data_IF_482585896259
#
_entry.id   IF_482585896259
#
_cell.length_a   1.000
_cell.length_b   1.000
_cell.length_c   1.000
_cell.angle_alpha   90.00
_cell.angle_beta   90.00
_cell.angle_gamma   90.00
#
_symmetry.space_group_name_H-M   'P 1'
#
loop_
_entity.id
_entity.type
_entity.pdbx_description
1 polymer ?
#
# COMPACT_ATOMS: atom_id res chain seq x y z
N UNK A 1 -62.24 6.43 78.15
CA UNK A 1 -61.87 7.41 77.06
C UNK A 1 -60.03 6.65 76.53
N UNK A 2 -60.36 6.16 75.58
CA UNK A 2 -59.22 5.13 75.33
C UNK A 2 -58.36 5.73 73.92
N UNK A 3 -57.29 6.01 73.56
CA UNK A 3 -57.02 6.89 72.39
C UNK A 3 -55.88 5.65 72.04
N UNK A 4 -56.18 5.41 70.85
CA UNK A 4 -55.24 4.09 70.01
C UNK A 4 -54.34 4.84 69.00
N UNK A 5 -53.14 4.29 69.48
CA UNK A 5 -52.10 4.88 68.27
C UNK A 5 -52.01 3.49 67.13
N UNK A 6 -52.10 4.22 65.95
CA UNK A 6 -51.50 3.49 65.16
C UNK A 6 -49.98 3.69 64.65
N UNK A 7 -49.59 2.50 64.89
CA UNK A 7 -48.36 2.74 63.80
C UNK A 7 -48.11 2.06 62.80
N UNK A 8 -48.27 3.13 61.56
CA UNK A 8 -47.65 2.68 60.37
C UNK A 8 -46.26 2.29 60.09
N UNK A 9 -45.83 1.06 59.45
CA UNK A 9 -44.63 0.39 59.25
C UNK A 9 -44.86 1.07 57.76
N UNK A 10 -43.42 1.96 57.56
CA UNK A 10 -43.10 2.15 56.32
C UNK A 10 -41.86 1.15 55.52
N UNK A 11 -42.33 0.13 55.01
CA UNK A 11 -41.37 -0.32 54.47
C UNK A 11 -41.02 -0.35 52.96
N UNK A 12 -39.20 0.19 53.41
CA UNK A 12 -38.74 0.90 52.13
C UNK A 12 -37.91 -0.49 51.87
N UNK A 13 -38.53 -0.71 50.42
CA UNK A 13 -38.03 -1.91 49.30
C UNK A 13 -36.94 -0.51 48.39
N UNK A 14 -35.38 -1.48 49.08
CA UNK A 14 -34.51 -1.02 48.65
C UNK A 14 -34.25 -2.05 46.50
N UNK A 15 -35.07 -1.07 45.87
CA UNK A 15 -34.70 -1.52 44.36
C UNK A 15 -33.26 -1.68 44.02
N UNK A 16 -32.54 -2.43 43.96
CA UNK A 16 -31.06 -2.60 43.24
C UNK A 16 -30.98 -2.43 41.69
N UNK A 17 -31.33 -1.17 41.72
CA UNK A 17 -30.83 -1.12 39.82
C UNK A 17 -29.66 -1.84 39.63
N UNK A 18 -29.44 -3.02 38.87
CA UNK A 18 -28.49 -3.55 37.79
C UNK A 18 -28.22 -2.16 36.83
N UNK A 19 -27.51 -1.57 36.98
CA UNK A 19 -26.63 -0.83 35.90
C UNK A 19 -25.78 -1.28 35.28
N UNK A 20 -27.04 -1.98 34.18
CA UNK A 20 -25.89 -3.23 33.25
C UNK A 20 -25.19 -2.00 32.37
N UNK A 21 -23.92 -1.24 32.60
CA UNK A 21 -22.78 -0.93 31.81
C UNK A 21 -23.19 -1.49 30.22
N UNK A 22 -23.57 -0.68 29.03
CA UNK A 22 -23.52 -1.10 27.92
C UNK A 22 -22.02 -0.36 27.63
N UNK A 23 -20.88 -1.57 27.84
CA UNK A 23 -19.69 -1.16 27.52
C UNK A 23 -19.27 -1.36 25.69
N UNK A 24 -18.98 0.17 25.10
CA UNK A 24 -19.11 0.08 23.83
C UNK A 24 -18.19 -1.22 23.42
N UNK A 25 -18.74 -1.31 22.29
CA UNK A 25 -17.68 -2.49 21.50
C UNK A 25 -16.28 -2.32 21.06
N UNK A 26 -15.41 -3.30 21.28
CA UNK A 26 -13.85 -2.38 20.92
C UNK A 26 -13.94 -2.32 19.76
N UNK A 27 -13.43 -1.30 19.40
CA UNK A 27 -13.20 -0.65 18.14
C UNK A 27 -11.22 -0.99 17.67
N UNK A 28 -11.01 -0.91 16.40
CA UNK A 28 -9.79 -0.69 15.48
C UNK A 28 -9.89 -0.06 14.66
N UNK A 29 -8.97 1.01 14.78
CA UNK A 29 -8.82 2.71 13.32
C UNK A 29 -7.78 2.33 12.65
N UNK A 30 -7.87 1.71 11.41
CA UNK A 30 -6.96 1.07 10.53
C UNK A 30 -6.81 2.00 9.29
N UNK A 31 -5.71 2.33 9.51
CA UNK A 31 -4.98 3.54 7.85
C UNK A 31 -4.54 2.92 7.12
N UNK A 32 -5.03 2.77 5.72
CA UNK A 32 -4.40 1.71 4.97
C UNK A 32 -4.55 2.73 3.77
N UNK A 33 -3.78 1.81 2.62
CA UNK A 33 -3.76 2.62 1.37
C UNK A 33 -5.25 2.06 0.62
N UNK A 34 -5.54 2.93 -0.04
CA UNK A 34 -6.75 2.73 -0.99
C UNK A 34 -6.87 1.47 -2.19
N UNK A 35 -7.92 1.18 -1.87
CA UNK A 35 -8.38 -0.29 -2.52
C UNK A 35 -7.10 -1.13 -2.26
N UNK A 36 -6.70 -1.55 -0.87
CA UNK A 36 -6.35 -2.53 -0.46
C UNK A 36 -6.04 -3.55 0.66
N UNK A 37 -7.45 -4.20 0.00
CA UNK A 37 -7.74 -4.95 1.10
C UNK A 37 -8.88 -5.70 0.88
N UNK A 38 -9.54 -6.71 1.50
CA UNK A 38 -10.42 -7.80 0.65
C UNK A 38 -11.31 -7.02 0.99
N UNK A 39 -13.13 -7.32 0.26
CA UNK A 39 -14.29 -6.63 0.31
C UNK A 39 -14.93 -7.17 1.35
N UNK A 40 -14.93 -8.25 1.94
CA UNK A 40 -15.29 -8.88 3.14
C UNK A 40 -14.12 -8.83 4.95
N UNK A 41 -12.92 -8.83 3.99
CA UNK A 41 -11.95 -8.86 5.38
C UNK A 41 -12.31 -8.48 6.92
N UNK A 42 -12.84 -6.45 6.68
CA UNK A 42 -13.16 -6.02 8.19
C UNK A 42 -14.36 -6.60 8.57
N UNK A 43 -15.42 -7.33 8.00
CA UNK A 43 -16.88 -8.13 8.21
C UNK A 43 -16.57 -9.13 8.63
N UNK A 44 -15.85 -9.74 8.29
CA UNK A 44 -15.03 -10.90 8.49
C UNK A 44 -14.25 -10.87 9.82
N UNK A 45 -13.47 -9.48 10.26
CA UNK A 45 -12.60 -9.45 11.40
C UNK A 45 -13.63 -9.70 12.21
N UNK A 46 -15.04 -8.60 12.29
CA UNK A 46 -15.90 -8.16 12.80
C UNK A 46 -16.61 -9.42 13.67
N UNK A 47 -17.01 -10.25 12.71
CA UNK A 47 -17.56 -11.46 13.30
C UNK A 47 -16.94 -12.27 13.84
N UNK A 48 -15.69 -12.30 13.69
CA UNK A 48 -14.72 -13.25 14.59
C UNK A 48 -14.35 -12.63 15.92
N UNK A 49 -13.99 -11.81 15.83
CA UNK A 49 -14.00 -10.93 17.00
C UNK A 49 -14.40 -10.33 18.31
N UNK A 50 -15.65 -10.03 17.37
CA UNK A 50 -16.77 -9.12 18.05
C UNK A 50 -16.12 -7.11 18.55
N UNK A 51 -14.63 -7.18 17.79
CA UNK A 51 -13.84 -5.77 17.27
C UNK A 51 -14.62 -5.48 16.14
N UNK A 52 -14.99 -3.86 16.41
CA UNK A 52 -15.39 -3.01 15.24
C UNK A 52 -13.97 -2.48 14.68
N UNK A 53 -13.58 -2.71 13.14
CA UNK A 53 -13.24 -2.37 12.47
C UNK A 53 -13.23 -1.13 11.79
N UNK A 54 -12.46 0.19 11.90
CA UNK A 54 -13.15 1.50 11.25
C UNK A 54 -11.69 1.74 10.44
N UNK A 55 -12.07 1.69 9.20
CA UNK A 55 -10.83 2.17 7.95
C UNK A 55 -10.84 3.53 7.43
N UNK A 56 -9.99 4.08 7.25
CA UNK A 56 -9.85 5.36 6.80
C UNK A 56 -8.28 5.01 5.46
N UNK A 57 -8.30 5.36 4.08
CA UNK A 57 -7.54 5.27 3.22
C UNK A 57 -6.35 6.53 3.10
N UNK A 58 -5.48 6.06 2.66
CA UNK A 58 -4.51 7.31 2.29
C UNK A 58 -3.86 6.78 1.08
N UNK A 59 -3.13 7.59 0.11
CA UNK A 59 -2.64 6.84 -1.49
C UNK A 59 -0.86 7.47 -1.76
N UNK A 60 -0.76 8.03 -0.57
CA UNK A 60 0.83 8.32 -0.60
C UNK A 60 1.46 8.07 0.68
N UNK A 61 3.14 7.55 0.99
CA UNK A 61 3.54 7.94 2.18
C UNK A 61 3.82 8.90 2.87
N UNK A 62 3.91 10.13 1.87
CA UNK A 62 4.11 11.39 2.53
C UNK A 62 3.01 11.78 3.48
N UNK A 63 1.92 11.56 2.74
CA UNK A 63 0.49 11.68 3.51
C UNK A 63 0.62 11.23 4.79
N UNK A 64 0.54 9.77 5.08
CA UNK A 64 0.61 9.01 6.34
C UNK A 64 2.12 9.21 6.67
N UNK A 65 3.34 10.05 6.61
CA UNK A 65 4.23 9.93 7.53
C UNK A 65 3.99 11.64 8.22
N UNK A 66 3.39 12.59 7.31
CA UNK A 66 2.79 13.89 7.56
C UNK A 66 1.80 13.58 9.00
N UNK A 67 1.23 12.78 8.75
CA UNK A 67 -0.26 12.67 9.86
C UNK A 67 0.72 11.43 11.24
N UNK A 68 1.30 10.83 10.99
CA UNK A 68 2.31 9.80 11.91
C UNK A 68 3.22 11.08 12.45
N UNK A 69 3.71 12.05 11.99
CA UNK A 69 4.72 13.12 12.65
C UNK A 69 4.15 14.37 12.87
N UNK A 70 2.91 14.28 12.60
CA UNK A 70 2.20 15.22 13.33
C UNK A 70 1.58 14.92 14.80
N UNK A 71 1.86 13.63 14.98
CA UNK A 71 1.14 12.95 16.43
C UNK A 71 -0.75 12.91 17.05
N UNK A 72 -1.41 12.58 17.58
CA UNK A 72 -2.66 12.54 17.68
C UNK A 72 -3.19 11.56 16.02
N UNK A 73 -2.51 10.81 15.99
CA UNK A 73 -2.76 10.03 14.71
C UNK A 73 -4.99 9.86 14.52
N UNK A 74 -5.14 9.34 15.86
CA UNK A 74 -6.13 8.67 15.61
C UNK A 74 -6.20 7.48 15.25
N UNK A 75 -5.52 6.93 14.78
CA UNK A 75 -5.10 5.12 14.07
C UNK A 75 -4.18 4.20 15.37
N UNK A 76 -5.07 3.05 15.05
CA UNK A 76 -4.36 1.79 16.35
C UNK A 76 -3.62 0.75 15.40
N UNK A 77 -4.18 0.86 13.96
CA UNK A 77 -3.17 0.55 12.84
C UNK A 77 -2.63 0.79 11.80
N UNK A 78 -1.39 1.16 10.93
CA UNK A 78 -1.07 1.79 9.90
C UNK A 78 -0.29 0.80 9.08
N UNK A 79 0.15 1.10 7.50
CA UNK A 79 0.56 0.47 6.36
C UNK A 79 1.39 1.23 5.87
N UNK A 80 2.60 1.50 6.59
CA UNK A 80 3.91 2.27 5.26
C UNK A 80 4.64 1.01 4.85
N UNK A 81 5.41 1.88 3.72
CA UNK A 81 6.16 0.93 2.79
C UNK A 81 7.23 0.93 3.38
N UNK A 82 8.42 -0.19 3.45
CA UNK A 82 9.90 -0.49 4.29
C UNK A 82 10.62 0.52 4.28
N UNK A 83 10.90 1.36 3.36
CA UNK A 83 12.14 2.48 2.93
C UNK A 83 11.17 4.18 3.83
N UNK A 84 9.93 3.80 4.44
CA UNK A 84 9.51 4.89 5.20
C UNK A 84 9.73 4.49 6.95
N UNK A 85 9.56 2.84 6.81
CA UNK A 85 8.90 2.66 8.30
C UNK A 85 10.72 2.44 9.00
N UNK A 86 12.06 3.01 8.52
CA UNK A 86 13.29 2.91 9.34
C UNK A 86 13.47 4.39 9.98
N UNK A 87 13.10 5.25 8.72
CA UNK A 87 12.97 6.98 9.60
C UNK A 87 12.13 6.87 10.65
N UNK A 88 10.58 6.58 10.77
CA UNK A 88 9.54 6.74 11.15
C UNK A 88 9.94 6.11 12.36
N UNK A 89 10.80 4.70 12.33
CA UNK A 89 10.92 4.14 13.89
C UNK A 89 12.20 5.40 14.69
N UNK A 90 12.92 5.71 14.20
CA UNK A 90 14.02 6.63 14.62
C UNK A 90 13.34 7.88 14.98
N UNK A 91 12.00 8.37 14.26
CA UNK A 91 11.32 9.15 14.74
C UNK A 91 10.29 9.19 15.89
N UNK A 92 10.82 7.99 16.11
CA UNK A 92 9.56 7.04 17.26
C UNK A 92 8.20 7.61 16.87
N UNK A 93 7.33 7.07 15.65
CA UNK A 93 6.15 7.20 15.47
C UNK A 93 5.72 5.94 15.79
N UNK A 94 6.47 4.92 15.93
CA UNK A 94 5.70 3.54 16.15
C UNK A 94 6.07 2.76 17.38
N UNK A 95 4.96 2.32 18.19
CA UNK A 95 5.79 1.41 19.56
C UNK A 95 6.06 -0.12 18.66
N UNK A 96 6.64 -0.88 19.72
CA UNK A 96 7.03 -1.85 19.80
C UNK A 96 6.44 -3.32 19.42
N UNK A 97 5.69 -4.26 18.66
CA UNK A 97 4.69 -4.95 18.84
C UNK A 97 5.12 -5.70 19.63
N UNK A 98 3.96 -6.32 20.67
CA UNK A 98 3.79 -7.97 21.38
C UNK A 98 3.86 -9.24 20.78
N UNK A 99 4.82 -9.95 20.23
CA UNK A 99 4.88 -10.98 19.43
C UNK A 99 4.07 -12.31 20.28
N UNK A 100 3.82 -11.75 21.53
CA UNK A 100 3.34 -12.77 22.34
C UNK A 100 1.80 -12.86 21.71
N UNK A 101 1.10 -11.54 21.39
CA UNK A 101 -0.17 -11.63 20.81
C UNK A 101 -0.37 -11.24 19.23
N UNK A 102 0.59 -12.34 18.86
CA UNK A 102 0.64 -12.51 17.50
C UNK A 102 1.06 -14.18 17.42
N UNK A 103 0.04 -14.89 17.54
CA UNK A 103 0.78 -16.49 17.26
C UNK A 103 0.63 -16.80 15.54
N UNK A 104 0.04 -15.88 14.89
CA UNK A 104 0.35 -16.51 13.17
C UNK A 104 1.55 -15.34 12.89
N UNK A 105 2.10 -15.00 13.44
CA UNK A 105 4.03 -14.20 13.46
C UNK A 105 4.90 -15.35 12.53
N UNK A 106 4.54 -16.81 13.34
CA UNK A 106 5.08 -17.83 12.73
C UNK A 106 4.65 -18.26 11.36
N UNK A 107 3.92 -17.60 10.58
CA UNK A 107 3.58 -17.80 9.39
C UNK A 107 4.07 -17.25 8.53
N UNK A 108 5.24 -16.19 8.65
CA UNK A 108 5.97 -14.83 7.64
C UNK A 108 6.79 -15.56 7.49
N UNK A 109 7.45 -15.71 6.15
CA UNK A 109 8.35 -16.48 5.59
C UNK A 109 9.45 -15.17 6.13
N UNK A 110 10.63 -16.23 6.20
CA UNK A 110 11.43 -15.86 7.16
C UNK A 110 12.46 -15.13 6.24
N UNK A 111 12.44 -15.43 4.95
CA UNK A 111 13.50 -14.74 3.84
C UNK A 111 12.83 -13.13 4.29
N UNK A 112 11.70 -12.85 3.79
CA UNK A 112 11.15 -11.75 4.06
C UNK A 112 11.13 -10.74 5.36
N UNK A 113 11.24 -11.69 6.17
CA UNK A 113 11.92 -11.11 7.94
C UNK A 113 13.02 -10.31 7.52
N UNK A 114 13.67 -11.50 7.10
CA UNK A 114 15.23 -11.43 6.98
C UNK A 114 15.73 -9.63 6.22
N UNK A 115 14.57 -9.66 4.97
CA UNK A 115 14.79 -8.23 4.41
C UNK A 115 14.51 -6.87 5.22
N UNK A 116 13.49 -7.04 6.13
CA UNK A 116 12.82 -6.33 6.78
C UNK A 116 13.79 -5.71 7.58
N UNK A 117 14.83 -6.37 8.10
CA UNK A 117 15.80 -6.14 9.33
C UNK A 117 16.35 -5.09 8.87
N UNK A 118 16.16 -4.55 7.80
CA UNK A 118 17.29 -3.38 7.13
C UNK A 118 16.42 -1.75 7.87
N UNK A 119 14.91 -2.38 7.54
CA UNK A 119 14.46 -1.28 7.82
C UNK A 119 13.94 -1.14 9.33
N UNK A 120 14.05 -2.46 10.16
CA UNK A 120 13.06 -2.69 11.66
C UNK A 120 14.34 -3.56 12.20
N UNK A 121 15.30 -3.30 12.62
CA UNK A 121 16.18 -4.49 13.70
C UNK A 121 15.44 -5.26 14.42
N UNK A 122 16.00 -6.34 13.77
CA UNK A 122 14.63 -7.20 15.01
C UNK A 122 13.57 -7.61 14.93
N UNK A 123 12.82 -7.18 13.48
CA UNK A 123 11.33 -7.19 13.58
C UNK A 123 10.90 -6.41 14.82
N UNK A 124 11.11 -5.44 15.25
CA UNK A 124 10.36 -5.09 16.64
C UNK A 124 8.95 -4.20 16.72
N UNK A 125 8.92 -3.41 15.22
CA UNK A 125 7.89 -2.52 15.06
C UNK A 125 6.85 -2.89 14.36
N UNK A 126 7.10 -3.60 13.10
CA UNK A 126 5.99 -4.44 12.24
C UNK A 126 6.02 -5.63 11.61
N UNK A 127 5.44 -6.00 10.67
CA UNK A 127 5.28 -7.16 10.10
C UNK A 127 5.06 -7.22 8.71
N UNK A 128 5.81 -7.60 7.70
CA UNK A 128 4.94 -7.51 6.45
C UNK A 128 3.80 -7.79 5.89
N UNK A 129 2.90 -6.82 5.28
CA UNK A 129 1.42 -7.26 5.25
C UNK A 129 1.42 -7.74 3.65
N UNK A 130 1.56 -6.77 2.80
CA UNK A 130 1.71 -7.06 0.93
C UNK A 130 3.37 -6.88 0.35
N UNK A 131 3.71 -7.37 -0.24
CA UNK A 131 4.49 -6.48 -1.72
C UNK A 131 4.26 -6.66 -3.13
N UNK A 132 4.73 -5.78 -3.58
CA UNK A 132 4.47 -5.69 -5.27
C UNK A 132 5.81 -5.41 -5.53
N UNK A 133 5.37 -4.25 -6.98
CA UNK A 133 6.23 -4.10 -7.89
C UNK A 133 5.79 -2.73 -8.61
N UNK A 134 6.52 -1.94 -8.77
CA UNK A 134 6.61 -1.11 -9.95
C UNK A 134 6.69 -1.94 -11.38
N UNK A 135 6.08 -0.96 -12.25
CA UNK A 135 6.31 -1.17 -13.83
C UNK A 135 4.88 -0.22 -14.66
N UNK A 136 5.06 -0.91 -15.49
CA UNK A 136 3.78 -0.31 -16.66
C UNK A 136 2.62 -1.16 -16.74
N UNK A 137 1.17 -0.50 -16.48
CA UNK A 137 0.00 -0.85 -16.77
C UNK A 137 -0.35 -0.18 -18.13
N UNK A 138 -1.31 -0.94 -19.25
CA UNK A 138 -1.37 -0.68 -20.56
C UNK A 138 -1.99 -1.62 -20.66
N UNK A 139 -3.28 -0.70 -21.87
CA UNK A 139 -4.15 -0.94 -22.59
C UNK A 139 -3.36 -1.81 -24.44
N UNK A 140 -3.43 -2.66 -24.27
CA UNK A 140 -2.63 -3.62 -25.35
C UNK A 140 -3.02 -3.14 -26.78
N UNK A 141 -3.97 -2.70 -26.77
CA UNK A 141 -4.74 -2.52 -28.38
C UNK A 141 -4.60 -1.13 -28.57
N UNK A 142 -4.77 -0.16 -27.47
CA UNK A 142 -4.39 1.43 -27.80
C UNK A 142 -2.78 1.31 -27.67
N UNK A 143 -1.36 0.93 -27.09
CA UNK A 143 -0.36 0.92 -27.19
C UNK A 143 -0.03 0.26 -28.53
N UNK A 144 -0.44 -1.00 -28.75
CA UNK A 144 -0.46 -1.12 -30.40
C UNK A 144 -0.76 -0.33 -31.61
N UNK A 145 -1.63 0.53 -31.56
CA UNK A 145 -2.31 1.37 -32.28
C UNK A 145 -1.17 2.66 -32.46
N UNK A 146 -0.64 2.83 -31.12
CA UNK A 146 0.29 4.11 -31.21
C UNK A 146 1.63 3.78 -31.13
N UNK A 147 1.90 2.58 -30.81
CA UNK A 147 3.75 2.40 -30.90
C UNK A 147 3.67 1.56 -32.19
N UNK A 148 3.29 0.84 -32.64
CA UNK A 148 3.15 -0.20 -33.64
C UNK A 148 3.25 -1.95 -32.81
N UNK A 149 3.53 -1.83 -31.19
CA UNK A 149 4.26 -3.33 -30.31
C UNK A 149 3.40 -3.82 -29.95
N UNK A 150 3.15 -4.92 -29.70
CA UNK A 150 2.43 -5.93 -29.21
C UNK A 150 2.87 -6.20 -27.75
N UNK A 151 3.95 -6.07 -27.62
CA UNK A 151 3.95 -5.89 -25.52
C UNK A 151 5.21 -4.61 -25.22
N UNK A 152 5.15 -4.35 -24.22
CA UNK A 152 5.98 -3.37 -23.47
C UNK A 152 7.22 -4.24 -22.54
N UNK A 153 8.09 -3.74 -23.00
CA UNK A 153 9.16 -4.44 -22.07
C UNK A 153 10.50 -3.61 -21.22
N UNK A 154 10.28 -2.06 -21.50
CA UNK A 154 11.28 -1.01 -21.44
C UNK A 154 10.35 -0.01 -20.51
N UNK A 155 11.59 0.83 -19.51
CA UNK A 155 10.62 2.22 -19.12
C UNK A 155 11.03 3.20 -20.25
N UNK A 156 11.60 2.90 -21.48
CA UNK A 156 11.35 3.68 -22.84
C UNK A 156 10.55 3.94 -23.31
N UNK A 157 8.95 3.74 -23.15
CA UNK A 157 7.97 4.16 -23.22
C UNK A 157 7.40 5.05 -22.89
N UNK A 158 7.87 5.09 -21.06
CA UNK A 158 7.32 6.57 -20.49
C UNK A 158 8.57 7.76 -20.67
N UNK A 159 9.93 7.16 -20.89
CA UNK A 159 10.82 7.50 -20.52
C UNK A 159 11.74 8.48 -21.87
N UNK A 160 11.50 8.08 -22.73
CA UNK A 160 11.41 8.60 -24.29
C UNK A 160 10.14 9.62 -25.00
N UNK A 161 10.83 11.18 -24.91
CA UNK A 161 9.78 11.82 -25.67
C UNK A 161 9.21 11.54 -27.20
N UNK A 162 9.70 10.28 -28.17
CA UNK A 162 9.73 9.87 -29.11
C UNK A 162 8.28 9.01 -29.21
N UNK A 163 8.09 7.82 -27.75
CA UNK A 163 7.11 7.31 -27.51
C UNK A 163 6.06 8.03 -27.04
N UNK A 164 6.34 8.82 -25.84
CA UNK A 164 5.28 9.29 -25.22
C UNK A 164 4.64 10.64 -26.08
N UNK A 165 5.44 11.09 -26.94
CA UNK A 165 4.50 12.47 -27.95
C UNK A 165 3.60 11.53 -28.95
N UNK A 166 3.43 10.15 -29.00
CA UNK A 166 2.46 8.89 -29.90
C UNK A 166 1.35 8.96 -28.63
N UNK A 167 1.68 8.32 -27.55
CA UNK A 167 1.03 7.77 -26.64
C UNK A 167 0.40 9.15 -25.90
N UNK A 168 0.18 10.32 -25.66
CA UNK A 168 -0.11 11.30 -25.71
C UNK A 168 -1.71 11.69 -26.23
N UNK A 169 -1.63 11.28 -27.10
CA UNK A 169 -2.88 11.18 -27.80
C UNK A 169 -4.24 10.05 -27.13
N UNK A 170 -3.47 9.14 -26.22
CA UNK A 170 -4.38 8.26 -25.82
C UNK A 170 -4.53 7.76 -24.16
N UNK A 171 -3.56 9.19 -23.64
CA UNK A 171 -3.73 9.26 -22.32
C UNK A 171 -2.84 8.59 -21.37
N UNK A 172 -1.83 8.98 -20.71
CA UNK A 172 -0.35 8.61 -19.67
C UNK A 172 -0.72 9.43 -18.52
N UNK A 173 -0.96 8.37 -17.57
CA UNK A 173 -0.36 8.63 -16.13
C UNK A 173 0.66 8.70 -15.71
N UNK A 174 1.06 9.16 -14.54
CA UNK A 174 2.07 8.92 -13.46
C UNK A 174 2.00 8.84 -12.35
N UNK A 175 2.39 8.05 -11.48
CA UNK A 175 2.69 8.31 -9.50
C UNK A 175 2.63 9.05 -9.58
N UNK A 176 1.88 10.28 -8.57
CA UNK A 176 2.12 11.30 -8.05
C UNK A 176 3.01 10.93 -7.07
N UNK A 177 4.31 10.36 -6.96
CA UNK A 177 5.12 10.12 -5.82
C UNK A 177 6.76 10.40 -6.49
N UNK A 178 7.74 11.02 -5.86
CA UNK A 178 9.06 11.39 -6.06
C UNK A 178 9.47 10.13 -5.74
N UNK A 179 9.15 9.33 -4.92
CA UNK A 179 9.99 8.02 -4.22
C UNK A 179 9.81 6.78 -4.92
N UNK A 180 9.00 7.16 -6.19
CA UNK A 180 8.63 6.03 -7.07
C UNK A 180 9.35 6.25 -8.18
N UNK A 181 9.01 7.79 -8.82
CA UNK A 181 9.11 7.94 -10.27
C UNK A 181 10.85 8.16 -10.37
N UNK A 182 11.67 8.91 -9.60
CA UNK A 182 12.42 9.41 -9.39
C UNK A 182 13.99 8.37 -9.78
N UNK A 183 13.74 7.01 -8.74
CA UNK A 183 14.07 6.06 -8.92
C UNK A 183 14.58 5.30 -9.86
N UNK A 184 13.24 4.98 -10.68
CA UNK A 184 12.88 4.13 -11.88
C UNK A 184 13.59 4.90 -13.12
N UNK A 185 13.39 6.25 -13.03
CA UNK A 185 14.14 7.07 -14.21
C UNK A 185 15.96 7.00 -14.28
N UNK A 186 16.26 6.68 -12.72
CA UNK A 186 17.79 6.46 -12.55
C UNK A 186 17.92 5.23 -12.99
N UNK A 187 17.02 4.29 -12.24
CA UNK A 187 17.39 2.86 -13.36
C UNK A 187 17.70 2.79 -14.55
N UNK A 188 16.45 3.31 -15.18
CA UNK A 188 16.29 3.25 -16.15
C UNK A 188 17.41 4.08 -17.16
N UNK A 189 18.27 4.82 -16.56
CA UNK A 189 19.77 5.44 -17.19
C UNK A 189 20.92 4.72 -16.86
N UNK A 190 20.49 3.68 -15.84
CA UNK A 190 21.91 2.92 -15.66
C UNK A 190 22.36 3.76 -14.26
N UNK A 191 21.54 4.93 -13.69
CA UNK A 191 22.76 4.86 -12.47
C UNK A 191 21.75 4.23 -11.32
N UNK A 192 22.19 4.37 -10.25
CA UNK A 192 22.07 3.70 -9.18
C UNK A 192 20.67 4.18 -8.12
N UNK A 193 19.63 3.51 -8.22
CA UNK A 193 18.21 4.35 -7.95
C UNK A 193 18.20 4.73 -6.76
N UNK A 194 19.04 4.30 -5.57
CA UNK A 194 19.12 4.74 -4.23
C UNK A 194 20.71 5.91 -3.86
N UNK A 195 20.46 6.37 -5.31
CA UNK A 195 21.79 7.67 -5.53
C UNK A 195 22.03 8.69 -4.72
N UNK A 196 22.83 8.91 -3.70
CA UNK A 196 23.13 10.40 -2.95
C UNK A 196 23.77 11.53 -3.82
N UNK A 197 24.04 11.31 -4.84
CA UNK A 197 25.04 12.31 -5.98
C UNK A 197 23.43 13.12 -6.72
N UNK A 198 23.50 14.71 -5.92
CA UNK A 198 22.77 15.48 -6.77
C UNK A 198 22.56 15.70 -8.44
N UNK A 199 24.02 15.35 -9.05
CA UNK A 199 23.63 15.18 -10.33
C UNK A 199 23.42 14.50 -11.21
N UNK A 200 22.39 13.38 -10.71
CA UNK A 200 22.10 12.30 -10.82
C UNK A 200 20.50 12.62 -11.07
N UNK A 201 20.49 13.22 -10.03
CA UNK A 201 18.57 13.96 -9.55
C UNK A 201 18.58 14.42 -10.95
N UNK A 202 19.56 15.82 -11.07
CA UNK A 202 19.55 16.91 -11.75
C UNK A 202 19.49 16.12 -13.15
N UNK A 203 19.87 15.04 -13.60
CA UNK A 203 19.98 14.06 -15.04
C UNK A 203 18.64 13.99 -14.76
N UNK A 204 18.09 13.19 -13.82
CA UNK A 204 16.44 12.55 -13.61
C UNK A 204 15.28 13.34 -13.85
N UNK A 205 15.65 14.35 -13.01
CA UNK A 205 14.84 16.11 -13.88
C UNK A 205 14.80 16.36 -15.23
N UNK A 206 15.74 16.09 -15.70
CA UNK A 206 16.10 16.79 -16.97
C UNK A 206 15.41 15.48 -18.02
N UNK A 207 15.55 14.57 -17.79
CA UNK A 207 14.43 12.88 -18.51
C UNK A 207 13.40 13.35 -18.63
N UNK A 208 12.59 13.69 -17.12
CA UNK A 208 11.26 13.40 -16.37
C UNK A 208 10.52 14.80 -17.37
N UNK A 209 11.54 15.96 -17.27
CA UNK A 209 10.95 17.15 -18.09
C UNK A 209 10.92 17.16 -19.31
N UNK A 210 11.61 16.51 -20.17
CA UNK A 210 11.57 16.12 -21.71
C UNK A 210 10.34 15.38 -22.16
N UNK A 211 9.74 14.48 -21.06
CA UNK A 211 8.29 13.84 -21.36
C UNK A 211 7.21 14.60 -20.39
N UNK A 212 7.26 15.38 -19.54
CA UNK A 212 6.25 15.87 -18.98
C UNK A 212 5.39 16.48 -20.04
N UNK A 213 5.17 16.99 -20.78
CA UNK A 213 4.67 17.72 -21.83
C UNK A 213 3.11 16.70 -22.16
N UNK A 214 3.84 15.51 -22.36
CA UNK A 214 3.09 14.54 -22.88
C UNK A 214 2.08 13.01 -21.81
N UNK A 215 2.55 13.73 -20.37
CA UNK A 215 1.90 13.29 -18.68
C UNK A 215 0.37 14.26 -18.99
N UNK A 216 -0.66 13.33 -18.93
CA UNK A 216 -1.81 13.72 -19.04
C UNK A 216 -2.11 14.38 -17.64
N UNK A 217 -1.88 13.32 -16.27
CA UNK A 217 -1.90 13.44 -14.85
C UNK A 217 -0.81 12.77 -14.23
N UNK A 218 -0.85 12.98 -12.62
CA UNK A 218 -0.28 12.61 -12.19
C UNK A 218 -1.11 12.15 -11.18
N UNK A 219 -1.17 10.88 -10.61
CA UNK A 219 -2.14 10.62 -9.50
C UNK A 219 -1.78 9.18 -8.75
N UNK A 220 -1.51 8.82 -7.73
CA UNK A 220 -1.13 7.24 -7.25
C UNK A 220 -2.27 6.20 -7.25
N UNK A 221 -3.24 6.50 -7.57
CA UNK A 221 -4.91 5.49 -7.28
C UNK A 221 -5.72 5.90 -8.77
N UNK A 222 -6.05 7.16 -9.28
CA UNK A 222 -6.79 7.53 -10.46
C UNK A 222 -7.10 6.55 -11.29
N UNK A 223 -5.73 6.29 -11.85
CA UNK A 223 -5.21 5.24 -13.06
C UNK A 223 -5.75 4.34 -13.37
N UNK A 224 -5.86 3.63 -11.71
CA UNK A 224 -6.52 1.98 -11.84
C UNK A 224 -8.27 2.14 -12.37
N UNK A 225 -8.95 3.31 -12.19
CA UNK A 225 -10.16 3.18 -12.93
C UNK A 225 -9.88 4.00 -14.23
N UNK A 226 -8.82 4.92 -14.54
CA UNK A 226 -9.32 5.33 -16.12
C UNK A 226 -8.32 3.82 -16.88
N UNK A 227 -7.84 3.08 -16.54
CA UNK A 227 -7.03 2.33 -17.37
C UNK A 227 -8.12 1.03 -17.56
N UNK A 228 -9.29 0.60 -16.63
CA UNK A 228 -9.89 -0.12 -16.34
C UNK A 228 -11.12 0.22 -17.58
N UNK A 229 -11.28 1.94 -17.41
CA UNK A 229 -12.76 2.32 -18.73
C UNK A 229 -12.01 2.52 -19.91
N UNK A 230 -10.25 2.23 -20.11
CA UNK A 230 -10.18 2.88 -21.63
C UNK A 230 -9.85 4.51 -21.49
N UNK A 231 -10.07 5.51 -20.61
CA UNK A 231 -9.46 6.70 -20.62
C UNK A 231 -8.48 6.77 -20.59
N UNK A 232 -7.51 6.35 -20.06
CA UNK A 232 -6.14 6.36 -20.49
C UNK A 232 -5.61 4.96 -21.14
N UNK A 233 -4.08 4.89 -21.60
CA UNK A 233 -3.26 3.73 -23.00
C UNK A 233 -2.71 3.31 -21.73
N UNK A 234 -1.92 4.33 -20.43
CA UNK A 234 -0.47 3.86 -20.29
C UNK A 234 -0.25 3.98 -18.84
N UNK A 235 0.10 3.92 -17.86
CA UNK A 235 0.93 4.30 -16.60
C UNK A 235 1.85 4.00 -15.99
N UNK A 236 2.67 4.81 -15.42
CA UNK A 236 3.33 4.35 -14.51
C UNK A 236 2.79 4.07 -13.33
N UNK A 237 2.92 2.21 -12.85
CA UNK A 237 1.42 2.04 -11.68
C UNK A 237 1.87 0.71 -11.21
N UNK A 238 1.49 0.47 -10.21
CA UNK A 238 1.64 -0.78 -9.40
C UNK A 238 0.97 -1.55 -9.58
N UNK A 239 1.76 -3.22 -9.48
CA UNK A 239 1.51 -4.42 -9.87
C UNK A 239 0.15 -4.65 -9.72
N UNK A 240 -0.09 -4.86 -8.55
CA UNK A 240 -1.96 -5.29 -7.67
C UNK A 240 -3.25 -4.53 -8.79
N UNK A 241 -2.52 -3.11 -8.39
CA UNK A 241 -3.56 -1.92 -9.38
C UNK A 241 -4.18 -2.38 -10.37
N UNK A 242 -2.75 -2.61 -11.30
CA UNK A 242 -2.89 -3.10 -12.68
C UNK A 242 -3.64 -4.36 -12.76
N UNK A 243 -3.64 -5.01 -11.52
CA UNK A 243 -4.37 -6.23 -12.12
C UNK A 243 -5.65 -6.19 -11.68
N UNK A 244 -6.27 -5.01 -10.40
CA UNK A 244 -7.52 -4.51 -10.13
C UNK A 244 -7.88 -4.12 -12.06
N UNK A 245 -7.52 -3.05 -12.25
CA UNK A 245 -7.95 -2.11 -13.18
C UNK A 245 -8.33 -3.72 -14.24
N UNK A 246 -7.49 -4.59 -14.48
CA UNK A 246 -7.99 -5.78 -15.60
C UNK A 246 -8.83 -6.28 -14.92
N UNK A 247 -8.90 -6.61 -14.03
CA UNK A 247 -10.38 -7.50 -13.04
C UNK A 247 -11.44 -6.98 -13.34
N UNK A 248 -11.55 -5.26 -12.98
CA UNK A 248 -12.50 -4.29 -13.22
C UNK A 248 -12.94 -4.17 -14.58
N UNK A 249 -12.39 -4.24 -15.59
CA UNK A 249 -12.35 -3.77 -17.34
C UNK A 249 -12.93 -5.52 -17.83
N UNK A 250 -12.69 -6.31 -17.40
CA UNK A 250 -12.94 -7.92 -17.45
C UNK A 250 -15.06 -7.91 -17.17
N UNK A 251 -15.30 -7.50 -16.05
CA UNK A 251 -16.17 -7.46 -15.21
C UNK A 251 -17.38 -6.54 -15.24
N UNK A 252 -16.42 -5.41 -16.33
CA UNK A 252 -17.31 -4.74 -16.80
C UNK A 252 -17.91 -5.08 -18.55
N UNK A 253 -17.07 -6.21 -18.89
CA UNK A 253 -17.52 -6.25 -20.58
C UNK A 253 -17.30 -5.27 -21.36
N UNK A 254 -16.39 -4.11 -21.29
CA UNK A 254 -15.80 -2.94 -21.85
C UNK A 254 -14.94 -3.49 -23.03
N UNK A 255 -14.23 -4.57 -23.43
CA UNK A 255 -13.76 -4.88 -24.33
C UNK A 255 -12.22 -4.28 -24.06
N UNK A 256 -11.79 -3.77 -23.09
CA UNK A 256 -10.87 -2.68 -22.41
C UNK A 256 -9.73 -4.07 -22.31
N UNK A 257 -8.24 -4.69 -23.04
CA UNK A 257 -7.38 -5.49 -23.10
C UNK A 257 -6.24 -4.88 -21.90
N UNK A 258 -5.74 -5.07 -20.93
CA UNK A 258 -5.32 -4.68 -19.73
C UNK A 258 -3.47 -5.55 -19.58
N UNK A 259 -2.32 -5.01 -19.66
CA UNK A 259 -1.74 -5.94 -19.31
C UNK A 259 -0.26 -4.92 -18.14
N UNK A 260 0.17 -5.78 -17.30
CA UNK A 260 1.15 -5.31 -16.70
C UNK A 260 2.63 -5.47 -17.26
N UNK A 261 3.85 -4.84 -17.27
CA UNK A 261 5.09 -4.92 -18.05
C UNK A 261 6.34 -4.64 -16.57
N UNK A 262 6.61 -5.63 -16.62
CA UNK A 262 7.99 -5.43 -15.44
C UNK A 262 8.93 -5.18 -16.41
N UNK A 263 9.35 -3.86 -16.25
CA UNK A 263 10.56 -2.96 -17.40
C UNK A 263 12.01 -4.49 -17.48
N UNK A 264 12.35 -4.47 -18.34
CA UNK A 264 13.78 -4.99 -18.13
C UNK A 264 14.66 -4.55 -17.52
N UNK A 265 14.86 -3.04 -17.55
CA UNK A 265 16.10 -2.48 -16.57
C UNK A 265 15.35 -2.66 -15.23
N UNK A 266 14.34 -3.56 -15.18
CA UNK A 266 13.82 -3.48 -13.26
C UNK A 266 12.74 -2.40 -13.22
N UNK A 267 12.19 -2.83 -11.67
CA UNK A 267 11.58 -1.77 -11.07
C UNK A 267 11.80 -2.30 -9.70
N UNK A 268 11.24 -0.63 -9.00
CA UNK A 268 10.94 -0.71 -7.73
C UNK A 268 10.47 -2.06 -7.03
N UNK A 269 10.87 -3.23 -6.11
CA UNK A 269 10.36 -3.95 -5.30
C UNK A 269 10.00 -3.35 -3.81
N UNK A 270 8.58 -3.43 -3.27
CA UNK A 270 8.07 -2.40 -2.26
C UNK A 270 7.73 -3.82 -1.55
N UNK A 271 7.98 -3.25 -0.10
CA UNK A 271 7.06 -3.91 0.94
C UNK A 271 6.61 -3.11 1.80
N UNK A 272 5.55 -3.25 1.85
CA UNK A 272 4.34 -2.83 2.89
C UNK A 272 3.91 -3.56 4.56
N UNK A 273 4.29 -2.45 5.41
CA UNK A 273 3.78 -3.27 6.65
C UNK A 273 2.59 -2.60 7.53
N UNK A 274 2.54 -3.91 8.45
CA UNK A 274 1.58 -3.55 9.52
C UNK A 274 2.51 -3.02 10.66
N UNK A 275 1.77 -1.89 10.86
CA UNK A 275 2.61 -0.89 12.22
C UNK A 275 1.76 -0.22 12.89
N UNK A 276 1.96 -0.21 14.79
CA UNK A 276 0.85 0.03 15.77
C UNK A 276 1.83 1.99 15.71
N UNK A 277 1.13 2.98 15.53
CA UNK A 277 1.23 4.26 15.98
C UNK A 277 2.46 4.42 17.49
N UNK A 278 2.56 4.97 17.85
CA UNK A 278 2.54 5.34 19.25
C UNK A 278 1.50 5.61 20.10
N UNK A 279 0.92 6.22 19.60
CA UNK A 279 -0.41 7.01 20.53
C UNK A 279 -1.19 6.46 20.08
N UNK A 280 -1.56 5.12 19.64
CA UNK A 280 -2.99 4.19 19.28
C UNK A 280 -3.14 4.14 20.74
N UNK A 281 -4.55 4.03 20.93
CA UNK A 281 -5.31 3.64 21.96
C UNK A 281 -5.93 2.58 22.16
N UNK A 282 -5.95 2.16 21.05
CA UNK A 282 -6.91 0.32 20.87
C UNK A 282 -5.87 -0.80 20.38
N UNK A 283 -4.51 -0.74 21.68
CA UNK A 283 -3.60 -1.46 21.37
C UNK A 283 -3.12 -3.01 21.04
N UNK A 284 -4.26 -3.50 22.01
CA UNK A 284 -4.64 -4.99 22.23
C UNK A 284 -5.64 -4.87 20.76
N UNK A 285 -6.91 -4.53 20.24
CA UNK A 285 -7.52 -4.38 19.10
C UNK A 285 -6.37 -4.33 17.79
N UNK A 286 -5.66 -3.74 17.68
CA UNK A 286 -4.60 -3.54 16.79
C UNK A 286 -3.99 -4.76 16.91
N UNK A 287 -3.35 -5.35 17.62
CA UNK A 287 -2.71 -6.69 17.77
C UNK A 287 -3.44 -7.85 17.33
N UNK A 288 -5.03 -8.03 17.86
CA UNK A 288 -5.63 -8.97 17.20
C UNK A 288 -5.94 -8.60 15.65
N UNK A 289 -6.39 -7.11 15.19
CA UNK A 289 -6.14 -7.32 13.88
C UNK A 289 -5.00 -7.80 13.16
N UNK A 290 -3.71 -7.34 13.44
CA UNK A 290 -2.45 -7.57 12.97
C UNK A 290 -2.35 -9.30 12.46
N UNK A 291 -2.84 -9.86 13.79
CA UNK A 291 -2.71 -11.27 14.11
C UNK A 291 -3.81 -12.26 13.19
N UNK A 292 -4.94 -11.40 12.98
CA UNK A 292 -6.36 -11.97 12.07
C UNK A 292 -5.50 -11.81 10.93
N UNK A 293 -5.04 -10.72 10.07
CA UNK A 293 -3.99 -10.62 8.71
C UNK A 293 -3.44 -11.68 8.43
N UNK A 294 -2.78 -12.16 9.63
CA UNK A 294 -1.48 -13.20 9.44
C UNK A 294 -1.86 -14.48 9.07
N UNK A 295 -3.31 -14.61 9.27
CA UNK A 295 -3.98 -15.84 8.96
C UNK A 295 -3.92 -16.25 7.29
N UNK A 296 -3.34 -17.48 7.55
CA UNK A 296 -3.10 -18.03 5.09
C UNK A 296 -4.69 -18.01 4.61
N UNK A 297 -5.54 -18.42 5.67
CA UNK A 297 -6.85 -18.25 4.65
C UNK A 297 -7.22 -16.23 4.50
N UNK A 298 -6.82 -16.19 5.68
CA UNK A 298 -7.45 -14.15 5.26
C UNK A 298 -6.88 -13.27 4.62
N UNK A 299 -5.23 -13.93 4.68
CA UNK A 299 -3.83 -13.14 3.75
C UNK A 299 -4.08 -13.37 2.02
N UNK A 300 -4.55 -14.90 1.98
CA UNK A 300 -4.76 -15.73 0.60
C UNK A 300 -6.34 -14.67 -0.38
N UNK A 301 -7.19 -14.74 0.63
CA UNK A 301 -8.38 -13.85 0.35
C UNK A 301 -7.79 -12.34 -0.39
N UNK A 302 -7.07 -11.72 0.60
CA UNK A 302 -6.61 -10.72 0.17
C UNK A 302 -6.24 -10.26 -0.84
N UNK A 303 -4.95 -11.14 -1.10
CA UNK A 303 -4.11 -11.58 -2.36
C UNK A 303 -5.12 -11.45 -3.43
N UNK A 304 -5.74 -12.60 -3.59
CA UNK A 304 -6.18 -12.82 -4.53
C UNK A 304 -7.48 -11.83 -5.08
N UNK A 305 -7.81 -10.90 -4.21
CA UNK A 305 -8.73 -9.93 -4.18
C UNK A 305 -8.19 -8.55 -4.86
N UNK A 306 -7.06 -8.19 -4.15
CA UNK A 306 -6.22 -6.99 -4.44
C UNK A 306 -4.96 -7.29 -5.98
N UNK A 307 -4.34 -8.27 -6.11
CA UNK A 307 -3.52 -9.11 -6.64
C UNK A 307 -2.05 -8.18 -6.63
N UNK A 308 -2.20 -8.48 -5.10
CA UNK A 308 -0.48 -8.15 -4.61
C UNK A 308 -0.13 -9.54 -3.67
N UNK A 309 1.20 -9.87 -3.81
CA UNK A 309 2.42 -10.91 -3.23
C UNK A 309 1.62 -10.67 -1.65
N UNK A 310 1.73 -11.68 -0.58
CA UNK A 310 1.40 -11.66 0.62
C UNK A 310 2.84 -12.52 1.49
N UNK A 311 3.15 -12.14 2.28
CA UNK A 311 4.93 -13.01 3.18
C UNK A 311 4.27 -13.79 3.50
N UNK A 312 2.85 -14.45 3.78
CA UNK A 312 2.47 -15.99 3.85
C UNK A 312 2.77 -16.77 3.64
N UNK A 313 4.11 -17.69 3.41
CA UNK A 313 3.92 -19.26 2.68
C UNK A 313 2.42 -20.07 2.28
N UNK A 314 2.00 -20.07 3.58
CA UNK A 314 1.16 -21.05 3.90
C UNK A 314 -0.13 -21.03 3.47
N UNK A 315 -0.44 -19.37 3.06
CA UNK A 315 -1.39 -19.18 1.76
C UNK A 315 -1.35 -19.65 0.66
N UNK A 316 -0.52 -20.00 -0.11
CA UNK A 316 -0.19 -19.85 -1.41
C UNK A 316 -0.85 -21.15 -2.41
N UNK A 317 -1.61 -22.56 -1.37
CA UNK A 317 -2.18 -23.34 -1.47
C UNK A 317 -3.64 -22.94 -1.45
N UNK A 318 -3.99 -21.76 -0.90
CA UNK A 318 -5.15 -21.48 -0.39
C UNK A 318 -5.63 -20.02 -1.49
N UNK A 319 -4.82 -19.52 -2.24
CA UNK A 319 -5.02 -18.36 -3.33
C UNK A 319 -5.48 -19.10 -4.47
N UNK A 320 -6.19 -18.19 -5.26
CA UNK A 320 -6.58 -18.56 -6.82
C UNK A 320 -5.07 -19.03 -7.80
N UNK A 321 -5.32 -20.05 -8.22
CA UNK A 321 -4.21 -20.46 -9.26
C UNK A 321 -3.82 -19.19 -10.26
N UNK A 322 -4.52 -18.32 -10.65
CA UNK A 322 -4.47 -17.37 -11.50
C UNK A 322 -3.98 -16.22 -10.83
N UNK A 323 -4.01 -16.04 -9.69
CA UNK A 323 -3.45 -14.93 -8.86
C UNK A 323 -1.61 -15.71 -8.62
N UNK A 324 -1.71 -16.94 -8.27
CA UNK A 324 -0.92 -17.58 -7.56
C UNK A 324 0.16 -17.54 -9.06
N UNK A 325 0.06 -17.85 -10.00
CA UNK A 325 0.83 -17.90 -11.12
C UNK A 325 1.00 -16.95 -11.76
N UNK A 326 0.20 -15.67 -11.53
CA UNK A 326 0.49 -14.66 -12.62
C UNK A 326 1.94 -14.33 -11.77
N UNK A 327 2.86 -14.07 -13.49
CA UNK A 327 3.95 -13.35 -13.23
C UNK A 327 4.21 -11.97 -12.97
N UNK A 328 2.93 -10.73 -13.13
CA UNK A 328 2.84 -10.20 -12.54
C UNK A 328 2.73 -9.93 -10.91
N UNK A 329 2.46 -10.67 -10.30
CA UNK A 329 2.24 -11.00 -8.86
C UNK A 329 3.13 -11.45 -8.10
N UNK A 330 3.76 -12.37 -8.72
CA UNK A 330 4.84 -13.17 -8.36
C UNK A 330 5.99 -13.55 -9.40
N UNK A 331 6.46 -12.32 -9.91
CA UNK A 331 7.25 -12.51 -10.95
C UNK A 331 8.68 -13.77 -10.44
N UNK A 332 9.09 -14.40 -11.68
CA UNK A 332 10.11 -15.29 -11.19
C UNK A 332 11.64 -14.85 -11.01
N UNK A 333 12.48 -15.75 -10.39
CA UNK A 333 13.53 -14.98 -9.64
C UNK A 333 14.33 -14.54 -10.57
N UNK A 334 14.43 -14.89 -11.83
CA UNK A 334 15.40 -14.06 -12.84
C UNK A 334 14.74 -12.57 -12.86
N UNK A 335 13.82 -12.21 -12.57
CA UNK A 335 13.01 -11.02 -13.29
C UNK A 335 13.24 -10.44 -11.38
N UNK A 336 12.92 -10.84 -10.04
CA UNK A 336 13.47 -10.51 -9.02
C UNK A 336 14.87 -9.80 -8.60
N UNK A 337 15.50 -10.75 -9.69
CA UNK A 337 17.14 -10.09 -9.51
C UNK A 337 17.69 -8.75 -10.21
N UNK A 338 16.75 -8.71 -10.83
CA UNK A 338 16.96 -6.98 -11.54
C UNK A 338 16.31 -5.97 -10.82
N UNK A 339 14.99 -6.10 -10.15
CA UNK A 339 14.59 -5.21 -9.47
C UNK A 339 15.52 -4.71 -8.10
N UNK A 340 14.69 -3.51 -7.87
CA UNK A 340 16.01 -2.72 -6.73
C UNK A 340 14.85 -2.62 -5.60
N UNK A 341 15.50 -1.97 -4.56
CA UNK A 341 14.17 -1.92 -3.60
C UNK A 341 14.64 -0.64 -2.91
N UNK A 342 14.06 0.66 -2.83
CA UNK A 342 14.23 1.80 -2.30
C UNK A 342 14.81 1.90 -0.81
N UNK A 343 16.06 2.47 -0.05
CA UNK A 343 16.25 2.79 0.70
C UNK A 343 16.15 3.91 1.41
N UNK A 344 16.49 4.14 2.71
CA UNK A 344 16.17 5.09 3.53
C UNK A 344 17.23 6.22 2.78
N UNK A 345 17.00 7.02 2.09
CA UNK A 345 18.17 8.77 1.99
C UNK A 345 18.51 9.23 2.73
N UNK A 346 19.45 10.17 2.46
CA UNK A 346 19.90 11.04 3.81
C UNK A 346 19.03 12.53 3.52
N UNK A 347 18.38 13.52 4.85
CA UNK A 347 17.54 14.27 4.44
C UNK A 347 17.89 15.43 3.54
N UNK A 348 18.95 15.53 3.17
CA UNK A 348 19.83 16.41 2.55
C UNK A 348 18.87 15.93 0.87
N UNK A 349 18.87 14.41 0.43
CA UNK A 349 18.81 13.97 -0.73
C UNK A 349 17.44 13.94 -0.79
N UNK A 350 16.52 13.37 0.17
CA UNK A 350 15.25 13.79 0.39
C UNK A 350 14.57 15.38 -0.19
N UNK A 351 15.10 16.49 0.53
CA UNK A 351 14.43 17.55 0.13
C UNK A 351 14.89 17.91 -1.47
N UNK A 352 16.34 17.10 -1.90
CA UNK A 352 16.56 17.42 -3.39
C UNK A 352 15.70 16.34 -4.36
N UNK A 353 14.94 15.31 -4.03
CA UNK A 353 14.08 15.10 -4.34
C UNK A 353 12.82 15.85 -4.49
N UNK A 354 12.07 15.93 -3.61
CA UNK A 354 11.00 16.82 -3.46
C UNK A 354 11.33 18.02 -4.52
N UNK A 355 11.82 18.67 -4.27
CA UNK A 355 12.42 20.02 -5.49
C UNK A 355 12.38 19.63 -6.62
N UNK A 356 12.99 18.60 -7.10
CA UNK A 356 12.99 17.79 -8.55
C UNK A 356 11.59 17.54 -8.68
N UNK A 357 11.10 16.92 -7.89
CA UNK A 357 9.64 16.42 -8.35
C UNK A 357 9.08 17.54 -8.41
N UNK A 358 8.60 18.64 -7.61
CA UNK A 358 7.96 19.36 -7.99
C UNK A 358 8.08 20.21 -9.16
N UNK A 359 8.99 20.50 -9.68
CA UNK A 359 9.78 21.23 -10.69
C UNK A 359 9.19 20.42 -11.87
N UNK A 360 8.99 19.19 -12.01
CA UNK A 360 8.42 18.01 -13.01
C UNK A 360 7.33 17.87 -13.26
N UNK A 361 6.59 18.16 -11.97
CA UNK A 361 5.02 18.53 -12.22
C UNK A 361 4.58 19.77 -12.55
N UNK A 362 5.19 20.76 -12.32
CA UNK A 362 5.10 21.64 -12.50
C UNK A 362 5.41 22.49 -13.92
N UNK A 363 6.41 21.47 -14.95
CA UNK A 363 6.82 21.74 -15.68
C UNK A 363 7.47 22.80 -16.37
N UNK A 364 8.05 23.15 -15.10
CA UNK A 364 8.74 24.48 -14.96
C UNK A 364 10.43 24.36 -14.46
#
# INVERSE_FOLDING_TARGET
MSISVFRKALMAGAGLTLACSVQAAPTVHFYNWSDYIGPTTLADFEKATGIKPVQDVFDSNETLEGKLLAGNTGYDVVVPSNHFLGKQIKAGAFQKLDKNLLPNYSNLDPALMKRLERNDPGNQYAVPYLWGTNGIGYNVDKVKAALGVDTIDSWAVLFEPENMKKLAKCGVAFLDSADEMLPAVLNYMGLDPNSTNAKDYQAAEKKLLAVRPYVTYFHSSKYITDLANGDICVAAGFSGDVFQAKTRAEEAKKGVNLAYAIPKEGGNLWFDVLAIPKDAKNVKEAHAFINYLLKPEVIAQVSDYVGYANPNPKAGDLMDQAVRTDAAVYPPQEVLNKMFVNSELPPKVQRLMTRSWTKVKSGK
#
